data_IF_982045947262
#
_entry.id   IF_982045947262
#
_cell.length_a   1.000
_cell.length_b   1.000
_cell.length_c   1.000
_cell.angle_alpha   90.00
_cell.angle_beta   90.00
_cell.angle_gamma   90.00
#
_symmetry.space_group_name_H-M   'P 1'
#
loop_
_entity.id
_entity.type
_entity.pdbx_description
1 polymer ?
#
# COMPACT_ATOMS: atom_id res chain seq x y z
N UNK A 1 29.19 29.78 -37.72
CA UNK A 1 28.42 29.59 -36.74
C UNK A 1 27.56 28.45 -36.66
N UNK A 2 28.49 27.89 -35.54
CA UNK A 2 27.99 26.63 -35.11
C UNK A 2 29.34 25.97 -33.37
N UNK A 3 28.93 26.79 -32.36
CA UNK A 3 29.23 26.40 -31.74
C UNK A 3 28.43 27.04 -30.19
N UNK A 4 27.27 26.50 -29.70
CA UNK A 4 26.56 26.80 -28.71
C UNK A 4 25.10 25.61 -28.49
N UNK A 5 24.93 24.89 -29.55
CA UNK A 5 23.86 23.59 -28.82
C UNK A 5 24.28 22.86 -27.56
N UNK A 6 25.53 22.74 -27.60
CA UNK A 6 26.45 21.38 -26.64
C UNK A 6 26.46 22.37 -25.25
N UNK A 7 26.38 23.22 -25.14
CA UNK A 7 26.19 23.95 -23.64
C UNK A 7 25.03 23.80 -22.94
N UNK A 8 24.10 24.22 -23.81
CA UNK A 8 22.58 24.47 -23.15
C UNK A 8 21.99 23.30 -23.09
N UNK A 9 22.62 22.05 -23.66
CA UNK A 9 22.15 21.04 -23.53
C UNK A 9 22.18 19.68 -22.09
N UNK A 10 24.05 19.81 -21.80
CA UNK A 10 24.26 19.58 -20.70
C UNK A 10 24.22 20.66 -19.67
N UNK A 11 24.16 21.98 -19.77
CA UNK A 11 23.15 22.95 -18.20
C UNK A 11 21.99 21.91 -18.52
N UNK A 12 21.38 21.62 -19.37
CA UNK A 12 19.90 21.69 -18.72
C UNK A 12 19.89 19.87 -17.83
N UNK A 13 20.47 19.11 -18.60
CA UNK A 13 21.14 17.22 -18.05
C UNK A 13 21.73 17.97 -16.10
N UNK A 14 22.78 18.76 -16.01
CA UNK A 14 23.51 18.84 -15.11
C UNK A 14 22.14 19.12 -13.48
N UNK A 15 21.26 20.38 -14.60
CA UNK A 15 20.20 21.13 -13.43
C UNK A 15 19.14 20.00 -13.10
N UNK A 16 18.74 19.03 -14.14
CA UNK A 16 17.82 18.03 -13.88
C UNK A 16 18.45 17.27 -12.92
N UNK A 17 19.56 16.69 -13.13
CA UNK A 17 20.10 15.89 -12.36
C UNK A 17 20.72 16.22 -10.98
N UNK A 18 20.79 17.23 -10.39
CA UNK A 18 20.58 18.61 -9.34
C UNK A 18 19.50 18.40 -8.48
N UNK A 19 18.48 19.02 -9.24
CA UNK A 19 17.11 18.96 -8.76
C UNK A 19 16.33 17.54 -8.69
N UNK A 20 16.55 16.91 -9.56
CA UNK A 20 15.97 15.13 -9.13
C UNK A 20 16.90 14.68 -8.10
N UNK A 21 18.14 14.78 -8.26
CA UNK A 21 18.74 14.30 -7.03
C UNK A 21 18.36 14.56 -5.81
N UNK A 22 18.64 15.92 -5.69
CA UNK A 22 18.18 16.50 -4.34
C UNK A 22 16.76 16.27 -3.73
N UNK A 23 15.43 16.22 -4.82
CA UNK A 23 14.55 15.20 -4.23
C UNK A 23 14.33 13.93 -3.92
N UNK A 24 15.43 13.12 -4.98
CA UNK A 24 15.34 11.88 -4.39
C UNK A 24 15.95 11.97 -3.33
N UNK A 25 16.77 12.37 -2.97
CA UNK A 25 17.48 12.42 -1.46
C UNK A 25 16.87 12.95 0.13
N UNK A 26 16.10 13.88 -0.63
CA UNK A 26 14.67 14.71 0.25
C UNK A 26 13.64 12.91 0.85
N UNK A 27 12.90 12.64 -0.27
CA UNK A 27 12.41 11.18 -0.25
C UNK A 27 13.18 9.82 0.41
N UNK A 28 14.21 10.00 -0.41
CA UNK A 28 14.84 8.99 0.75
C UNK A 28 15.06 9.42 2.01
N UNK A 29 15.23 10.44 2.37
CA UNK A 29 15.29 10.67 4.21
C UNK A 29 14.69 10.75 4.77
N UNK A 30 13.21 10.77 3.86
CA UNK A 30 12.16 10.79 4.38
C UNK A 30 11.51 9.87 4.94
N UNK A 31 11.74 8.67 3.63
CA UNK A 31 11.47 7.23 4.11
C UNK A 31 12.14 6.47 4.91
N UNK A 32 13.34 6.61 5.22
CA UNK A 32 14.19 6.60 6.11
C UNK A 32 13.68 6.94 7.52
N UNK A 33 13.01 8.01 8.09
CA UNK A 33 12.80 8.26 9.58
C UNK A 33 11.32 8.09 9.32
N UNK A 34 10.58 7.73 8.31
CA UNK A 34 9.36 7.57 8.47
C UNK A 34 9.30 6.26 7.66
N UNK A 35 9.80 5.10 8.49
CA UNK A 35 9.31 3.68 7.32
C UNK A 35 7.97 3.56 7.59
N UNK A 36 7.75 3.44 6.31
CA UNK A 36 6.17 3.58 6.26
C UNK A 36 5.53 2.37 6.23
N UNK A 37 5.04 2.70 7.74
CA UNK A 37 4.10 1.53 8.17
C UNK A 37 3.34 1.17 7.01
N UNK A 38 3.77 0.65 5.71
CA UNK A 38 2.75 -0.45 5.05
C UNK A 38 2.37 -1.18 6.17
N UNK A 39 2.10 -0.92 7.12
CA UNK A 39 0.29 -1.28 7.15
C UNK A 39 -0.58 -0.75 6.03
N UNK A 40 -0.01 -0.05 4.94
CA UNK A 40 -1.14 -0.65 3.95
C UNK A 40 -2.14 -1.73 3.69
N UNK A 41 -3.34 -2.33 4.52
CA UNK A 41 -3.30 -3.83 4.52
C UNK A 41 -3.39 -3.92 2.80
N UNK A 42 -2.53 -4.41 2.09
CA UNK A 42 -2.23 -5.26 0.79
C UNK A 42 -3.51 -5.38 0.54
N UNK A 43 -3.81 -3.87 -0.81
CA UNK A 43 -5.36 -4.48 -1.28
C UNK A 43 -5.19 -5.62 -2.53
N UNK A 44 -4.20 -6.60 -2.52
CA UNK A 44 -4.03 -8.03 -2.45
C UNK A 44 -4.36 -8.76 -1.05
N UNK A 45 -4.53 -8.29 -0.71
CA UNK A 45 -5.46 -9.30 0.40
C UNK A 45 -6.42 -9.56 -0.10
N UNK A 46 -6.93 -11.38 0.19
CA UNK A 46 -8.16 -11.89 -0.52
C UNK A 46 -9.06 -11.31 0.14
N UNK A 47 -10.07 -10.91 -0.11
CA UNK A 47 -11.42 -10.63 0.53
C UNK A 47 -11.38 -11.71 2.26
N UNK A 48 -11.51 -10.88 2.88
CA UNK A 48 -11.49 -11.39 3.93
C UNK A 48 -12.61 -13.03 3.97
N UNK A 49 -12.39 -14.02 4.27
CA UNK A 49 -13.33 -15.36 4.10
C UNK A 49 -14.36 -14.96 4.97
N UNK A 50 -15.90 -15.55 4.18
CA UNK A 50 -17.13 -15.59 4.78
C UNK A 50 -16.97 -15.85 6.17
N UNK A 51 -16.13 -17.00 6.85
CA UNK A 51 -15.68 -17.29 8.64
C UNK A 51 -15.24 -15.82 8.88
N UNK A 52 -13.87 -15.67 8.14
CA UNK A 52 -13.99 -14.26 9.18
C UNK A 52 -14.64 -12.91 9.15
N UNK A 53 -15.20 -13.03 8.47
CA UNK A 53 -16.60 -11.67 8.93
C UNK A 53 -17.47 -12.62 9.57
N UNK A 54 -17.70 -13.31 9.43
CA UNK A 54 -18.60 -14.04 10.29
C UNK A 54 -17.81 -13.77 12.35
N UNK A 55 -16.35 -14.30 12.12
CA UNK A 55 -15.99 -13.58 13.82
C UNK A 55 -15.51 -12.56 14.31
N UNK A 56 -15.65 -11.32 12.78
CA UNK A 56 -15.73 -10.41 13.32
C UNK A 56 -17.14 -9.88 13.71
N UNK A 57 -18.25 -10.07 13.27
CA UNK A 57 -19.28 -9.70 13.57
C UNK A 57 -19.91 -10.13 14.94
N UNK A 58 -19.56 -11.29 14.93
CA UNK A 58 -19.51 -12.13 16.43
C UNK A 58 -19.02 -11.46 17.72
N UNK A 59 -16.99 -11.09 16.99
CA UNK A 59 -16.49 -10.33 18.22
C UNK A 59 -16.95 -8.73 18.19
N UNK A 60 -18.15 -8.27 17.40
CA UNK A 60 -18.95 -6.81 17.53
C UNK A 60 -20.17 -7.45 18.27
N UNK A 61 -20.54 -8.45 18.73
CA UNK A 61 -21.91 -8.80 19.32
C UNK A 61 -23.17 -8.16 18.45
N UNK A 62 -23.05 -8.39 16.78
CA UNK A 62 -23.66 -8.34 16.17
C UNK A 62 -24.53 -9.17 16.20
N UNK A 63 -24.11 -10.74 16.22
CA UNK A 63 -24.59 -11.86 15.98
C UNK A 63 -24.33 -12.41 17.23
N UNK A 64 -25.36 -13.75 17.76
CA UNK A 64 -25.42 -14.32 18.32
C UNK A 64 -24.70 -15.80 18.62
N UNK A 65 -24.33 -16.34 19.85
CA UNK A 65 -23.56 -17.70 19.32
C UNK A 65 -24.02 -18.60 19.12
N UNK A 66 -25.78 -18.87 18.83
CA UNK A 66 -26.33 -19.71 18.07
C UNK A 66 -25.96 -19.43 16.62
N UNK A 67 -26.57 -18.13 16.32
CA UNK A 67 -26.33 -17.86 14.68
C UNK A 67 -25.11 -17.86 14.30
N UNK A 68 -24.05 -17.70 15.12
CA UNK A 68 -22.60 -18.15 14.54
C UNK A 68 -22.10 -19.76 14.39
N UNK A 69 -23.15 -20.08 15.08
CA UNK A 69 -22.78 -22.11 14.74
C UNK A 69 -23.11 -22.22 13.60
N UNK A 70 -24.52 -21.50 13.52
CA UNK A 70 -25.23 -22.30 12.28
C UNK A 70 -24.83 -21.64 10.93
N UNK A 71 -24.56 -20.41 10.66
CA UNK A 71 -23.65 -19.71 9.81
C UNK A 71 -22.25 -20.61 9.85
N UNK A 72 -21.41 -20.90 10.57
CA UNK A 72 -20.43 -21.93 10.38
C UNK A 72 -20.53 -23.17 9.92
N UNK A 73 -21.31 -23.93 10.53
CA UNK A 73 -21.85 -25.05 9.77
C UNK A 73 -22.97 -25.03 8.51
N UNK A 74 -23.31 -24.13 8.22
CA UNK A 74 -23.51 -23.65 6.47
C UNK A 74 -22.41 -23.22 5.99
N UNK A 75 -21.26 -22.77 6.10
CA UNK A 75 -20.28 -22.56 5.47
C UNK A 75 -19.46 -23.88 5.05
N UNK A 76 -19.00 -24.54 6.14
CA UNK A 76 -18.52 -25.91 6.25
C UNK A 76 -18.80 -26.32 5.49
N UNK A 77 -20.23 -26.90 4.71
CA UNK A 77 -21.08 -27.92 4.19
C UNK A 77 -21.05 -27.39 2.60
N UNK A 78 -20.51 -26.22 2.29
CA UNK A 78 -20.59 -25.42 1.49
C UNK A 78 -19.28 -25.57 0.71
N UNK A 79 -18.10 -25.97 1.11
CA UNK A 79 -16.57 -26.01 0.64
C UNK A 79 -16.57 -27.45 0.06
#
# INVERSE_FOLDING_TARGET
MMMGFGMGIWGILLMVLFWGGLVALVVWLVGLMFPAADKRPNSTAPPPSAEEILKIRFARGEITADEYKRMQETLQANQ
#
